data_IF_535782176036
#
_entry.id   IF_535782176036
#
_cell.length_a   1.000
_cell.length_b   1.000
_cell.length_c   1.000
_cell.angle_alpha   90.00
_cell.angle_beta   90.00
_cell.angle_gamma   90.00
#
_symmetry.space_group_name_H-M   'P 1'
#
loop_
_entity.id
_entity.type
_entity.pdbx_description
1 polymer ?
#
# COMPACT_ATOMS: atom_id res chain seq x y z
N UNK A 1 -14.31 18.35 3.03
CA UNK A 1 -13.92 17.23 3.25
C UNK A 1 -12.55 16.31 3.65
N UNK A 2 -12.64 15.91 4.96
CA UNK A 2 -11.11 15.71 5.47
C UNK A 2 -10.38 14.46 4.83
N UNK A 3 -11.26 13.46 4.74
CA UNK A 3 -10.36 12.33 3.65
C UNK A 3 -9.92 12.94 2.42
N UNK A 4 -10.27 13.83 1.95
CA UNK A 4 -9.85 14.11 0.44
C UNK A 4 -9.06 15.01 0.45
N UNK A 5 -8.78 15.79 1.81
CA UNK A 5 -7.65 16.87 1.82
C UNK A 5 -6.70 15.33 2.38
N UNK A 6 -6.93 14.99 3.62
CA UNK A 6 -5.59 13.57 3.36
C UNK A 6 -5.43 13.15 1.64
N UNK A 7 -6.21 12.55 1.34
CA UNK A 7 -5.69 12.42 0.00
C UNK A 7 -4.86 13.21 -1.14
N UNK A 8 -5.32 14.91 -1.23
CA UNK A 8 -4.69 15.34 -1.73
C UNK A 8 -3.13 15.66 -1.12
N UNK A 9 -3.43 16.05 -0.15
CA UNK A 9 -1.98 15.93 0.74
C UNK A 9 -0.93 14.69 0.40
N UNK A 10 -1.55 13.84 0.49
CA UNK A 10 -0.67 12.69 0.30
C UNK A 10 0.13 12.35 -1.44
N UNK A 11 -0.82 12.98 -2.24
CA UNK A 11 -0.45 13.05 -3.55
C UNK A 11 0.98 14.37 -3.59
N UNK A 12 0.59 14.88 -2.81
CA UNK A 12 1.49 16.47 -3.09
C UNK A 12 2.80 16.20 -2.19
N UNK A 13 2.40 14.98 -1.07
CA UNK A 13 4.12 15.10 -0.13
C UNK A 13 4.60 13.88 -1.49
N UNK A 14 4.15 12.68 -1.85
CA UNK A 14 4.69 12.05 -3.13
C UNK A 14 5.70 12.70 -4.16
N UNK A 15 4.33 13.54 -4.86
CA UNK A 15 5.32 14.27 -5.71
C UNK A 15 6.47 15.56 -5.18
N UNK A 16 6.48 16.22 -3.83
CA UNK A 16 7.16 16.50 -3.55
C UNK A 16 8.86 15.86 -3.27
N UNK A 17 8.37 14.78 -2.69
CA UNK A 17 9.24 13.94 -2.27
C UNK A 17 9.19 14.10 -0.85
N UNK A 18 8.77 14.66 0.12
CA UNK A 18 8.80 15.31 1.28
C UNK A 18 7.44 15.47 1.83
N UNK A 19 7.59 15.29 3.51
CA UNK A 19 6.15 15.96 3.81
C UNK A 19 6.92 16.48 5.47
N UNK A 20 5.81 17.31 5.80
CA UNK A 20 6.14 17.91 7.59
C UNK A 20 5.43 17.08 8.43
N UNK A 21 6.09 17.28 9.64
CA UNK A 21 6.23 16.21 10.56
C UNK A 21 5.22 17.05 11.77
N UNK A 22 4.31 16.52 12.68
CA UNK A 22 3.95 17.64 14.03
C UNK A 22 4.83 18.41 14.26
N UNK A 23 5.76 17.80 14.20
CA UNK A 23 6.75 19.08 14.79
C UNK A 23 7.26 19.87 14.54
N UNK A 24 6.95 20.26 13.36
CA UNK A 24 7.54 21.14 11.93
C UNK A 24 8.74 20.67 11.34
N UNK A 25 9.03 19.79 11.52
CA UNK A 25 10.44 19.14 11.04
C UNK A 25 9.98 18.29 9.58
N UNK A 26 10.84 18.84 8.43
CA UNK A 26 11.03 18.35 7.22
C UNK A 26 11.47 16.43 6.91
N UNK A 27 10.56 15.95 6.59
CA UNK A 27 11.20 15.07 6.26
C UNK A 27 10.98 14.65 4.68
N UNK A 28 12.28 13.77 4.43
CA UNK A 28 12.79 13.86 2.50
C UNK A 28 12.34 11.97 2.45
N UNK A 29 11.60 11.51 1.44
CA UNK A 29 11.16 10.07 1.46
C UNK A 29 11.14 9.80 0.39
N UNK A 30 11.85 10.21 -0.82
CA UNK A 30 11.94 10.63 -2.39
C UNK A 30 12.51 8.62 -2.29
N UNK A 31 13.83 8.73 -1.82
CA UNK A 31 14.37 7.38 -2.28
C UNK A 31 13.66 6.24 -1.64
N UNK A 32 12.85 6.74 -0.41
CA UNK A 32 12.16 5.25 -0.16
C UNK A 32 11.14 5.05 -1.28
N UNK A 33 10.24 6.19 -1.98
CA UNK A 33 9.46 6.36 -2.99
C UNK A 33 9.73 5.78 -3.93
N UNK A 34 11.25 6.07 -4.76
CA UNK A 34 11.57 5.50 -5.89
C UNK A 34 12.18 3.95 -5.49
N UNK A 35 12.37 3.57 -4.83
CA UNK A 35 13.11 2.22 -4.63
C UNK A 35 11.60 1.18 -4.10
N UNK A 36 10.57 1.99 -3.66
CA UNK A 36 9.25 0.84 -3.71
C UNK A 36 8.79 0.78 -5.12
N UNK A 37 8.51 2.16 -5.53
CA UNK A 37 8.21 1.21 -7.24
C UNK A 37 9.51 1.16 -7.96
N UNK A 38 10.93 0.85 -7.85
CA UNK A 38 11.31 -0.08 -8.83
C UNK A 38 11.57 -1.46 -8.22
N UNK A 39 11.40 -1.52 -7.02
CA UNK A 39 11.23 -2.95 -6.59
C UNK A 39 9.77 -3.55 -6.40
N UNK A 40 8.94 -3.06 -7.22
CA UNK A 40 7.58 -2.86 -7.42
C UNK A 40 7.65 -4.43 -8.43
N UNK A 41 6.58 -5.60 -8.36
CA UNK A 41 6.36 -6.94 -9.43
C UNK A 41 4.93 -6.74 -9.69
N UNK A 42 4.84 -6.78 -10.99
CA UNK A 42 3.32 -6.91 -11.16
C UNK A 42 3.49 -8.23 -11.73
N UNK A 43 2.68 -9.05 -11.19
CA UNK A 43 2.33 -10.54 -10.90
C UNK A 43 1.48 -11.23 -12.11
N UNK A 44 1.07 -11.59 -12.96
CA UNK A 44 -0.06 -11.89 -13.78
C UNK A 44 -0.37 -13.16 -13.23
N UNK A 45 -1.84 -13.71 -13.58
CA UNK A 45 -2.43 -15.14 -13.28
C UNK A 45 -1.34 -16.55 -14.25
N UNK A 46 -1.14 -16.18 -14.98
CA UNK A 46 -0.41 -16.86 -15.47
C UNK A 46 1.25 -17.50 -15.64
N UNK A 47 1.71 -16.36 -15.05
CA UNK A 47 3.17 -16.16 -14.76
C UNK A 47 3.74 -17.22 -13.18
N UNK A 48 4.59 -17.87 -13.42
CA UNK A 48 4.93 -18.48 -12.20
C UNK A 48 5.31 -17.78 -10.71
N UNK A 49 4.70 -17.96 -9.98
CA UNK A 49 5.07 -17.58 -8.74
C UNK A 49 6.40 -17.83 -8.19
N UNK A 50 6.42 -16.90 -7.37
CA UNK A 50 8.19 -16.54 -6.62
C UNK A 50 8.30 -18.02 -6.11
N UNK A 51 9.44 -18.99 -6.18
CA UNK A 51 9.72 -19.93 -5.00
C UNK A 51 10.65 -19.55 -4.04
N UNK A 52 10.16 -19.92 -3.11
CA UNK A 52 10.50 -19.90 -1.26
C UNK A 52 11.71 -21.05 -1.29
N UNK A 53 12.87 -20.74 -1.28
CA UNK A 53 13.90 -21.95 -0.94
C UNK A 53 13.94 -21.76 0.48
N UNK A 54 13.10 -21.65 1.07
CA UNK A 54 13.07 -21.66 2.81
C UNK A 54 12.59 -22.96 3.25
N UNK A 55 13.09 -23.42 4.45
CA UNK A 55 12.35 -24.71 4.67
C UNK A 55 10.79 -23.66 5.52
N UNK A 56 10.30 -24.64 5.46
CA UNK A 56 8.64 -24.11 5.89
C UNK A 56 8.38 -23.85 7.19
N UNK A 57 7.88 -23.16 7.99
CA UNK A 57 7.66 -22.81 9.53
C UNK A 57 6.98 -24.09 9.60
N UNK A 58 7.45 -24.29 11.29
CA UNK A 58 7.63 -25.41 12.10
C UNK A 58 5.52 -25.11 12.43
N UNK A 59 5.38 -24.25 12.46
CA UNK A 59 4.37 -23.51 13.28
C UNK A 59 3.62 -22.28 12.43
N UNK A 60 2.39 -22.40 12.35
CA UNK A 60 1.73 -20.96 11.95
C UNK A 60 0.77 -20.49 12.66
N UNK A 61 0.91 -19.26 13.53
CA UNK A 61 -0.19 -18.77 14.17
C UNK A 61 -1.33 -17.72 13.58
N UNK A 62 -2.29 -18.02 13.40
CA UNK A 62 -3.43 -17.61 12.89
C UNK A 62 -3.95 -16.43 14.55
N UNK A 63 -4.56 -15.05 13.65
CA UNK A 63 -5.10 -14.34 15.23
C UNK A 63 -5.98 -13.60 14.65
N UNK A 64 -7.06 -13.13 15.31
CA UNK A 64 -7.98 -12.43 14.60
C UNK A 64 -7.92 -11.01 15.89
N UNK A 65 -7.85 -10.03 15.30
CA UNK A 65 -8.14 -8.63 16.44
C UNK A 65 -9.17 -7.97 15.58
N UNK A 66 -9.67 -7.04 16.56
CA UNK A 66 -10.13 -5.85 16.21
C UNK A 66 -9.03 -4.53 15.96
N UNK A 67 -8.46 -4.35 15.14
CA UNK A 67 -7.56 -3.31 14.09
C UNK A 67 -7.48 -3.31 13.10
N UNK A 68 -6.99 -2.02 12.40
CA UNK A 68 -7.24 -1.60 11.26
C UNK A 68 -5.74 -2.39 11.20
N UNK A 69 -5.56 -2.51 9.19
CA UNK A 69 -4.62 -3.17 8.32
C UNK A 69 -2.98 -2.66 8.94
N UNK A 70 -3.62 -1.58 9.08
CA UNK A 70 -2.30 -0.35 9.51
C UNK A 70 -1.80 -0.55 10.89
N UNK A 71 -2.62 -0.20 11.89
CA UNK A 71 -2.44 -0.83 13.25
C UNK A 71 -1.67 -1.69 13.66
N UNK A 72 -1.86 -2.97 12.76
CA UNK A 72 -1.87 -4.87 12.84
C UNK A 72 -0.40 -4.63 12.59
N UNK A 73 -0.21 -4.00 10.94
CA UNK A 73 1.26 -3.58 10.34
C UNK A 73 2.49 -3.14 11.29
N UNK A 74 1.43 -2.08 11.75
CA UNK A 74 3.30 -0.86 13.14
C UNK A 74 3.05 -2.01 14.14
N UNK A 75 2.45 -2.72 14.51
CA UNK A 75 2.43 -3.83 15.97
C UNK A 75 3.79 -4.69 15.38
N UNK A 76 3.31 -5.24 14.25
CA UNK A 76 4.69 -6.30 13.83
C UNK A 76 6.30 -5.83 13.69
N UNK A 77 6.08 -4.22 12.86
CA UNK A 77 7.25 -3.72 12.42
C UNK A 77 8.42 -3.30 13.99
N UNK A 78 7.25 -2.67 15.04
CA UNK A 78 7.74 -2.31 16.00
C UNK A 78 8.28 -3.58 16.61
N UNK A 79 8.03 -4.64 16.50
CA UNK A 79 8.63 -5.87 16.98
C UNK A 79 9.96 -6.46 16.20
N UNK A 80 10.19 -5.62 15.05
CA UNK A 80 11.03 -6.07 14.14
C UNK A 80 10.78 -6.86 13.13
N UNK A 81 9.31 -7.49 13.13
CA UNK A 81 8.90 -8.27 11.99
C UNK A 81 9.10 -7.55 10.88
N UNK A 82 8.72 -7.89 9.34
CA UNK A 82 8.45 -7.06 7.84
C UNK A 82 7.36 -7.87 7.69
N UNK A 83 6.12 -6.84 8.30
CA UNK A 83 4.86 -7.57 7.18
C UNK A 83 4.41 -7.62 6.04
N UNK A 84 3.73 -8.09 5.77
CA UNK A 84 3.54 -8.23 4.34
C UNK A 84 1.59 -7.96 4.68
N UNK A 85 0.59 -6.84 4.16
CA UNK A 85 -0.17 -6.78 4.42
C UNK A 85 -1.50 -7.25 3.06
N UNK A 86 -2.68 -7.48 2.55
CA UNK A 86 -3.16 -7.27 1.44
C UNK A 86 -3.87 -6.55 1.36
N UNK A 87 -4.30 -5.78 0.27
CA UNK A 87 -4.84 -4.56 -0.07
C UNK A 87 -6.05 -5.13 -1.20
N UNK A 88 -7.47 -5.28 -0.26
CA UNK A 88 -8.31 -5.16 -1.30
C UNK A 88 -8.99 -4.29 -2.30
N UNK A 89 -7.87 -4.72 -3.06
CA UNK A 89 -7.84 -3.54 -4.21
C UNK A 89 -9.36 -3.17 -5.61
N UNK A 90 -9.68 -2.03 -5.75
CA UNK A 90 -10.28 -1.81 -6.22
C UNK A 90 -9.84 -2.17 -8.26
N UNK A 91 -9.99 -2.83 -8.50
CA UNK A 91 -9.57 -3.62 -10.04
C UNK A 91 -9.48 -2.66 -11.28
N UNK A 92 -10.19 -1.45 -10.95
CA UNK A 92 -9.92 -0.87 -11.82
C UNK A 92 -9.33 0.50 -12.00
N UNK A 93 -9.55 0.88 -10.84
CA UNK A 93 -9.40 2.44 -10.36
C UNK A 93 -8.10 1.80 -8.92
N UNK A 94 -6.57 2.45 -9.30
CA UNK A 94 -5.47 2.36 -8.48
C UNK A 94 -6.01 3.67 -7.10
N UNK A 95 -5.97 3.05 -6.18
CA UNK A 95 -6.15 3.09 -4.83
C UNK A 95 -7.67 3.45 -4.68
N UNK A 96 -8.85 3.04 -5.44
CA UNK A 96 -10.07 3.03 -5.38
C UNK A 96 -10.56 4.47 -5.44
N UNK A 97 -12.08 4.89 -4.73
CA UNK A 97 -12.19 5.93 -4.05
C UNK A 97 -11.20 7.07 -3.47
N UNK A 98 -9.89 7.21 -2.86
CA UNK A 98 -9.51 7.42 -1.74
C UNK A 98 -9.53 8.85 -2.23
N UNK A 99 -9.22 9.57 -3.52
CA UNK A 99 -9.20 11.54 -4.22
C UNK A 99 -10.33 11.84 -3.81
N UNK A 100 -11.97 10.65 -3.93
CA UNK A 100 -13.00 10.91 -4.01
C UNK A 100 -13.60 11.24 -2.44
N UNK A 101 -12.82 10.54 -1.63
CA UNK A 101 -12.77 10.77 0.02
C UNK A 101 -13.27 9.17 0.37
N UNK A 102 -13.30 8.26 -0.24
CA UNK A 102 -14.07 6.87 0.16
C UNK A 102 -13.24 6.41 1.60
N UNK A 103 -13.29 5.78 2.64
CA UNK A 103 -12.82 5.32 3.87
C UNK A 103 -12.59 3.87 4.02
N UNK A 104 -12.53 3.01 2.55
CA UNK A 104 -12.25 1.68 2.70
C UNK A 104 -10.80 1.39 3.46
N UNK A 105 -10.30 0.18 3.06
CA UNK A 105 -9.02 -0.02 3.44
C UNK A 105 -8.12 0.15 2.42
N UNK A 106 -8.26 0.28 1.28
CA UNK A 106 -7.45 0.40 0.23
C UNK A 106 -7.21 1.88 -0.11
N UNK A 107 -8.32 2.94 0.04
CA UNK A 107 -8.01 4.49 0.53
C UNK A 107 -6.99 4.69 1.70
N UNK A 108 -7.58 4.09 2.46
CA UNK A 108 -6.99 4.70 3.78
C UNK A 108 -5.47 3.90 3.77
N UNK A 109 -5.35 2.84 2.99
CA UNK A 109 -3.66 2.25 2.84
C UNK A 109 -2.91 3.65 1.94
N UNK A 110 -3.35 3.95 0.97
CA UNK A 110 -3.12 5.06 -0.43
C UNK A 110 -3.16 6.62 -0.16
N UNK A 111 -3.82 6.63 1.28
CA UNK A 111 -3.31 8.14 2.18
C UNK A 111 -2.64 8.07 3.07
N UNK A 112 -2.07 7.19 3.93
CA UNK A 112 -1.30 7.03 4.47
C UNK A 112 0.48 6.50 4.30
N UNK A 113 0.25 6.50 3.07
CA UNK A 113 1.95 5.39 2.64
C UNK A 113 1.83 5.66 0.72
N UNK A 114 2.78 5.59 0.45
CA UNK A 114 3.25 6.00 -0.85
C UNK A 114 2.88 4.96 -2.12
N UNK A 115 1.99 4.31 -1.24
CA UNK A 115 1.20 2.90 -2.24
C UNK A 115 0.78 3.06 -3.50
N UNK A 116 0.01 4.36 -3.88
CA UNK A 116 -0.86 4.88 -4.79
C UNK A 116 0.87 4.96 -5.59
N UNK A 117 2.11 5.47 -5.54
CA UNK A 117 2.71 5.44 -6.38
C UNK A 117 3.10 4.04 -7.40
N UNK A 118 3.38 3.46 -6.15
CA UNK A 118 3.48 1.95 -7.04
C UNK A 118 2.12 1.28 -7.85
N UNK A 119 1.09 1.48 -7.74
CA UNK A 119 -0.13 0.99 -7.87
C UNK A 119 -0.14 1.75 -9.85
N UNK A 120 -0.37 3.63 -9.94
CA UNK A 120 -0.44 4.25 -10.84
C UNK A 120 0.27 3.59 -12.19
N UNK A 121 -0.50 4.14 -13.35
CA UNK A 121 0.16 2.97 -14.53
C UNK A 121 0.16 1.31 -14.48
N UNK A 122 -0.09 0.90 -13.23
CA UNK A 122 -0.05 -0.64 -13.91
C UNK A 122 -0.94 -0.95 -14.70
N UNK A 123 -0.18 -1.93 -15.62
CA UNK A 123 -0.99 -2.71 -16.73
C UNK A 123 -2.23 -3.42 -16.18
N UNK A 124 -2.31 -3.84 -15.23
CA UNK A 124 -3.32 -4.56 -14.72
C UNK A 124 -4.85 -3.83 -14.23
N UNK A 125 -4.45 -2.61 -14.24
CA UNK A 125 -5.72 -1.81 -14.21
C UNK A 125 -6.25 -1.79 -15.86
N UNK A 126 -5.30 -1.54 -16.72
CA UNK A 126 -6.15 -1.48 -18.27
C UNK A 126 -6.54 -2.77 -18.56
N UNK A 127 -5.88 -3.71 -18.39
CA UNK A 127 -6.62 -5.20 -18.29
C UNK A 127 -8.12 -5.36 -17.99
N UNK A 128 -8.35 -5.30 -16.71
CA UNK A 128 -9.24 -4.57 -15.88
C UNK A 128 -10.25 -3.95 -16.64
N UNK A 129 -9.87 -3.03 -17.28
CA UNK A 129 -11.21 -2.02 -17.61
C UNK A 129 -11.73 -2.72 -18.73
N UNK A 130 -10.89 -3.23 -19.65
CA UNK A 130 -11.12 -4.01 -20.95
C UNK A 130 -12.40 -5.01 -20.82
N UNK A 131 -12.35 -5.72 -19.77
CA UNK A 131 -12.99 -7.44 -19.78
C UNK A 131 -14.64 -6.73 -19.77
N UNK A 132 -15.33 -7.57 -21.02
CA UNK A 132 -16.65 -7.42 -20.67
C UNK A 132 -17.11 -7.87 -19.16
N UNK A 133 -16.65 -8.17 -18.52
CA UNK A 133 -17.53 -8.67 -16.89
C UNK A 133 -16.78 -8.09 -16.07
N UNK A 134 -17.35 -7.52 -14.85
CA UNK A 134 -17.00 -7.14 -14.11
C UNK A 134 -16.10 -7.97 -12.89
N UNK A 135 -16.15 -9.14 -13.37
CA UNK A 135 -15.10 -9.66 -12.64
C UNK A 135 -13.63 -9.32 -12.85
N UNK A 136 -12.89 -9.70 -11.50
CA UNK A 136 -11.63 -9.65 -11.70
C UNK A 136 -10.24 -10.70 -11.68
N UNK A 137 -9.42 -10.28 -12.20
CA UNK A 137 -8.37 -11.71 -12.81
C UNK A 137 -7.65 -11.85 -11.62
N UNK A 138 -6.67 -13.17 -11.31
CA UNK A 138 -5.55 -13.41 -10.30
C UNK A 138 -4.07 -12.96 -10.33
N UNK A 139 -4.44 -11.83 -11.27
CA UNK A 139 -3.10 -10.60 -11.46
C UNK A 139 -3.36 -9.78 -9.92
N UNK A 140 -1.72 -9.65 -9.70
CA UNK A 140 -1.60 -9.08 -8.13
C UNK A 140 -0.58 -8.35 -8.40
N UNK A 141 -0.50 -6.88 -7.70
CA UNK A 141 0.68 -6.51 -7.32
C UNK A 141 1.50 -6.04 -6.18
N UNK A 142 2.93 -6.79 -6.40
CA UNK A 142 3.88 -6.90 -5.27
C UNK A 142 4.37 -6.02 -5.04
N UNK A 143 4.14 -5.13 -3.68
CA UNK A 143 4.83 -4.06 -3.27
C UNK A 143 5.60 -3.69 -2.29
N UNK A 144 6.93 -4.28 -2.29
CA UNK A 144 7.84 -4.16 -1.03
C UNK A 144 7.91 -3.24 -0.46
N UNK A 145 8.63 -3.07 0.64
CA UNK A 145 8.86 -2.04 1.48
C UNK A 145 7.88 -0.63 0.78
N UNK A 146 6.52 -0.09 0.80
CA UNK A 146 5.83 0.57 0.63
C UNK A 146 6.34 1.78 1.81
N UNK A 147 6.95 2.89 1.57
CA UNK A 147 7.19 4.11 3.25
C UNK A 147 5.69 4.28 3.53
N UNK A 148 5.61 4.17 5.11
CA UNK A 148 4.30 4.31 5.59
C UNK A 148 4.40 6.04 6.35
N UNK A 149 3.73 6.93 5.97
CA UNK A 149 4.59 8.28 6.12
C UNK A 149 3.21 9.10 7.13
N UNK A 150 2.04 8.58 7.23
CA UNK A 150 0.46 8.94 8.22
C UNK A 150 0.36 7.75 9.16
N UNK A 151 -0.55 8.07 9.99
CA UNK A 151 -1.01 6.58 10.81
C UNK A 151 -2.57 7.38 10.33
N UNK A 152 -3.78 5.76 10.77
CA UNK A 152 -5.26 6.26 10.48
C UNK A 152 -5.68 7.42 10.83
N UNK A 153 -5.35 7.77 11.64
CA UNK A 153 -6.24 9.42 12.28
C UNK A 153 -5.57 10.56 10.97
N UNK A 154 -5.13 10.09 10.42
CA UNK A 154 -4.06 11.39 10.04
C UNK A 154 -3.05 12.28 9.75
N UNK A 155 -2.20 11.58 10.77
CA UNK A 155 -1.50 12.35 11.36
C UNK A 155 0.01 11.91 11.21
N UNK A 156 0.84 12.63 10.52
CA UNK A 156 1.66 12.55 9.70
C UNK A 156 3.35 11.97 10.80
N UNK A 157 3.92 11.06 10.57
CA UNK A 157 4.87 10.47 11.51
C UNK A 157 6.19 11.13 11.43
N UNK A 158 6.67 10.81 12.87
CA UNK A 158 8.42 11.57 12.77
C UNK A 158 9.05 10.74 11.95
N UNK A 159 8.98 9.76 11.27
CA UNK A 159 9.86 8.88 10.64
C UNK A 159 8.76 8.09 9.64
N UNK A 160 9.26 7.51 8.91
CA UNK A 160 8.12 6.69 8.24
C UNK A 160 8.89 5.64 8.65
N UNK A 161 8.06 4.20 7.98
CA UNK A 161 8.21 3.10 7.96
C UNK A 161 8.04 2.21 6.92
N UNK A 162 8.84 0.77 6.84
CA UNK A 162 8.54 0.28 5.68
C UNK A 162 7.25 -1.06 5.76
N UNK A 163 6.97 -0.96 4.90
CA UNK A 163 5.22 -1.99 4.56
C UNK A 163 5.16 -2.82 3.47
N UNK A 164 5.45 -4.25 3.35
CA UNK A 164 5.41 -4.92 2.02
C UNK A 164 4.17 -4.86 1.94
N UNK A 165 3.01 -4.57 0.68
CA UNK A 165 1.86 -4.50 0.14
C UNK A 165 1.51 -5.45 -0.72
N UNK A 166 0.80 -6.60 -1.04
CA UNK A 166 -0.02 -7.43 -2.08
C UNK A 166 -1.24 -6.84 -2.76
N UNK A 167 -1.07 -6.25 -3.35
CA UNK A 167 -2.22 -5.85 -3.81
C UNK A 167 -3.00 -6.56 -4.68
N UNK A 168 -4.62 -7.25 -4.62
CA UNK A 168 -5.55 -8.31 -5.55
C UNK A 168 -6.43 -7.78 -5.49
N UNK A 169 -6.70 -7.62 -6.84
CA UNK A 169 -8.52 -7.06 -6.45
C UNK A 169 -9.38 -7.85 -6.48
N UNK A 170 -10.79 -7.96 -5.47
CA UNK A 170 -11.76 -8.39 -5.47
C UNK A 170 -12.92 -8.20 -5.67
#
# INVERSE_FOLDING_TARGET
>A
DYARELARSALDAMADGAYATPSGRQVNWSDDIERAKALKMSIRADDPLPTVEREPFARTIVQVRNETTMQAAATFVERGARPLALNFANGVHPGGGFLQGARAQEEVLCRSSALYATLAGDPMYDDHRRRPTPDSTDWMILSPDVPVFRSDDGISLEQPWLLGILTSAA
#
